data_IF_780383331181
#
_entry.id   IF_780383331181
#
_cell.length_a   1.000
_cell.length_b   1.000
_cell.length_c   1.000
_cell.angle_alpha   90.00
_cell.angle_beta   90.00
_cell.angle_gamma   90.00
#
_symmetry.space_group_name_H-M   'P 1'
#
loop_
_entity.id
_entity.type
_entity.pdbx_description
1 polymer ?
#
# COMPACT_ATOMS: atom_id res chain seq x y z
N UNK A 1 -1.75 -26.47 -10.87
CA UNK A 1 -2.46 -24.77 -10.66
C UNK A 1 -3.73 -24.55 -10.44
N UNK A 2 -3.59 -23.46 -9.36
CA UNK A 2 -5.09 -23.66 -9.29
C UNK A 2 -5.82 -21.83 -9.89
N UNK A 3 -7.11 -22.39 -9.86
CA UNK A 3 -8.36 -21.44 -10.25
C UNK A 3 -7.64 -20.31 -9.82
N UNK A 4 -7.43 -20.22 -8.18
CA UNK A 4 -7.20 -18.78 -7.98
C UNK A 4 -5.91 -18.21 -8.14
N UNK A 5 -5.11 -18.56 -8.79
CA UNK A 5 -3.36 -18.43 -8.82
C UNK A 5 -3.98 -17.58 -10.48
N UNK A 6 -4.74 -18.11 -11.49
CA UNK A 6 -5.35 -17.59 -12.49
C UNK A 6 -5.60 -16.21 -12.38
N UNK A 7 -7.07 -16.42 -10.96
CA UNK A 7 -7.23 -15.13 -10.61
C UNK A 7 -6.64 -14.21 -10.11
N UNK A 8 -5.61 -14.49 -9.56
CA UNK A 8 -4.77 -13.73 -8.96
C UNK A 8 -3.66 -12.94 -10.21
N UNK A 9 -3.52 -13.43 -10.91
CA UNK A 9 -2.76 -13.04 -12.58
C UNK A 9 -3.71 -11.89 -13.20
N UNK A 10 -5.03 -12.23 -13.43
CA UNK A 10 -5.68 -11.65 -14.21
C UNK A 10 -6.12 -10.11 -13.01
N UNK A 11 -5.76 -10.51 -11.71
CA UNK A 11 -6.03 -9.74 -10.98
C UNK A 11 -4.98 -8.09 -11.16
N UNK A 12 -3.50 -9.34 -11.24
CA UNK A 12 -2.05 -8.39 -11.21
C UNK A 12 -2.27 -7.57 -12.70
N UNK A 13 -3.00 -7.96 -13.25
CA UNK A 13 -2.84 -7.66 -14.81
C UNK A 13 -4.27 -5.97 -14.39
N UNK A 14 -5.10 -6.11 -14.42
CA UNK A 14 -5.98 -5.19 -14.01
C UNK A 14 -5.61 -3.96 -13.27
N UNK A 15 -4.56 -4.28 -12.21
CA UNK A 15 -3.54 -3.75 -11.06
C UNK A 15 -3.20 -2.49 -12.30
N UNK A 16 -2.21 -3.10 -13.27
CA UNK A 16 -1.48 -2.81 -14.29
C UNK A 16 -1.86 -1.86 -15.26
N UNK A 17 -3.58 -1.90 -15.26
CA UNK A 17 -4.17 -1.31 -16.41
C UNK A 17 -4.89 0.07 -15.69
N UNK A 18 -5.48 -0.36 -14.56
CA UNK A 18 -5.81 0.74 -13.26
C UNK A 18 -4.66 1.70 -13.47
N UNK A 19 -3.10 1.47 -12.78
CA UNK A 19 -2.20 2.42 -12.58
C UNK A 19 -2.02 2.99 -14.19
N UNK A 20 -1.92 2.46 -15.34
CA UNK A 20 -1.85 3.00 -16.65
C UNK A 20 -3.16 4.00 -17.11
N UNK A 21 -3.80 3.72 -16.70
CA UNK A 21 -5.21 4.85 -17.50
C UNK A 21 -5.14 6.12 -15.92
N UNK A 22 -4.82 6.16 -14.63
CA UNK A 22 -4.64 6.43 -13.40
C UNK A 22 -3.09 7.75 -14.68
N UNK A 23 -2.63 7.36 -14.82
CA UNK A 23 -1.42 8.21 -15.78
C UNK A 23 -1.69 8.64 -16.97
N UNK A 24 -2.73 8.07 -17.50
CA UNK A 24 -3.26 8.66 -18.84
C UNK A 24 -4.26 10.12 -18.47
N UNK A 25 -4.76 9.33 -17.23
CA UNK A 25 -5.91 10.92 -17.05
C UNK A 25 -4.96 11.84 -16.32
N UNK A 26 -3.69 11.72 -15.69
CA UNK A 26 -3.11 12.88 -15.25
C UNK A 26 -2.52 13.26 -16.47
N UNK A 27 -2.10 12.90 -17.58
CA UNK A 27 -1.20 13.44 -18.46
C UNK A 27 -2.31 14.64 -19.17
N UNK A 28 -3.72 13.99 -19.71
CA UNK A 28 -4.73 14.19 -20.17
C UNK A 28 -5.27 15.82 -19.31
N UNK A 29 -4.70 15.28 -18.19
CA UNK A 29 -5.06 17.03 -17.21
C UNK A 29 -3.94 17.89 -17.64
N UNK A 30 -2.76 17.64 -17.68
CA UNK A 30 -1.63 18.59 -17.78
C UNK A 30 -1.98 19.52 -18.73
N UNK A 31 -2.29 18.85 -20.65
CA UNK A 31 -2.27 18.78 -21.57
C UNK A 31 -3.83 19.69 -21.48
N UNK A 32 -5.24 20.20 -20.60
CA UNK A 32 -5.87 20.67 -20.19
C UNK A 32 -5.39 22.00 -20.03
N UNK A 33 -4.58 21.90 -18.69
CA UNK A 33 -4.00 22.68 -18.29
C UNK A 33 -3.38 23.83 -19.10
N UNK A 34 -2.27 23.17 -19.48
CA UNK A 34 -1.66 23.74 -20.65
C UNK A 34 -2.49 24.36 -21.65
N UNK A 35 -3.83 23.86 -22.53
CA UNK A 35 -4.53 24.63 -23.27
C UNK A 35 -5.23 25.70 -22.62
N UNK A 36 -5.87 25.42 -21.27
CA UNK A 36 -6.39 26.71 -20.98
C UNK A 36 -5.58 27.85 -20.38
N UNK A 37 -4.43 27.76 -19.74
CA UNK A 37 -2.88 28.49 -19.68
C UNK A 37 -2.71 29.57 -20.89
N UNK A 38 -2.54 28.74 -22.36
CA UNK A 38 -2.55 29.16 -23.17
C UNK A 38 -3.86 29.97 -24.01
N UNK A 39 -5.23 29.68 -23.87
CA UNK A 39 -5.94 30.10 -24.25
C UNK A 39 -5.77 31.60 -23.11
N UNK A 40 -5.36 31.73 -21.66
CA UNK A 40 -5.65 32.74 -21.16
C UNK A 40 -4.26 33.85 -21.56
N UNK A 41 -3.61 33.43 -21.75
CA UNK A 41 -2.11 33.92 -22.42
C UNK A 41 -2.91 34.56 -23.89
N UNK A 42 -3.11 34.22 -24.88
CA UNK A 42 -4.02 34.44 -26.30
C UNK A 42 -5.02 35.35 -25.74
N UNK A 43 -6.01 35.36 -24.80
CA UNK A 43 -6.74 36.70 -24.58
C UNK A 43 -5.84 37.78 -23.97
N UNK A 44 -5.33 37.65 -23.36
CA UNK A 44 -4.08 38.82 -22.75
C UNK A 44 -3.30 39.45 -23.81
N UNK A 45 -3.24 38.86 -25.03
CA UNK A 45 -2.30 39.58 -26.22
C UNK A 45 -4.03 40.06 -27.28
N UNK A 46 -4.98 39.14 -27.46
CA UNK A 46 -6.08 40.00 -28.02
C UNK A 46 -6.30 41.43 -27.81
N UNK A 47 -6.69 41.20 -26.36
CA UNK A 47 -6.92 42.77 -26.08
C UNK A 47 -6.11 43.91 -26.48
N UNK A 48 -4.94 43.65 -26.58
CA UNK A 48 -3.64 44.64 -27.01
C UNK A 48 -3.62 44.88 -28.35
N UNK A 49 -3.88 43.94 -28.87
CA UNK A 49 -4.12 43.81 -30.48
C UNK A 49 -5.46 45.04 -30.87
N UNK A 50 -6.31 44.55 -30.02
CA UNK A 50 -7.93 45.71 -30.52
C UNK A 50 -7.48 46.96 -29.70
N UNK A 51 -6.69 47.00 -28.69
CA UNK A 51 -5.98 48.69 -28.33
C UNK A 51 -5.57 49.09 -29.78
N UNK A 52 -4.44 48.66 -30.23
CA UNK A 52 -3.81 48.98 -31.64
C UNK A 52 -4.39 49.71 -33.03
N UNK A 53 -5.57 48.53 -33.18
CA UNK A 53 -6.50 48.82 -33.86
C UNK A 53 -7.28 49.93 -33.91
N UNK A 54 -7.38 50.43 -32.71
CA UNK A 54 -8.13 52.06 -32.29
C UNK A 54 -7.33 52.73 -32.76
N UNK A 55 -5.94 53.39 -33.73
CA UNK A 55 -4.74 53.88 -33.94
C UNK A 55 -4.79 53.45 -35.79
N UNK A 56 -5.29 52.64 -36.41
CA UNK A 56 -5.89 52.05 -37.42
C UNK A 56 -6.41 53.61 -38.07
N UNK A 57 -6.37 54.23 -39.06
CA UNK A 57 -6.75 55.21 -39.66
C UNK A 57 -8.15 54.30 -40.66
N UNK A 58 -9.20 54.41 -39.94
CA UNK A 58 -10.35 54.31 -40.56
C UNK A 58 -10.52 54.51 -42.48
N UNK A 59 -10.66 53.91 -43.16
CA UNK A 59 -11.09 54.73 -44.69
C UNK A 59 -12.66 55.55 -44.46
N UNK A 60 -12.42 56.24 -45.58
CA UNK A 60 -13.09 57.42 -45.86
C UNK A 60 -14.49 56.95 -45.11
N UNK A 61 -15.33 55.87 -44.92
CA UNK A 61 -15.95 55.73 -44.93
C UNK A 61 -16.13 54.73 -43.12
N UNK A 62 -15.21 55.48 -41.99
CA UNK A 62 -15.54 54.87 -41.22
C UNK A 62 -15.39 53.25 -41.36
N UNK A 63 -14.64 52.22 -42.15
CA UNK A 63 -14.37 51.18 -42.03
C UNK A 63 -13.18 50.58 -41.82
N UNK A 64 -12.50 49.46 -41.34
CA UNK A 64 -11.58 48.99 -40.81
C UNK A 64 -11.06 48.35 -42.46
N UNK A 65 -9.71 48.54 -42.81
CA UNK A 65 -9.12 47.81 -44.21
C UNK A 65 -10.45 46.46 -44.20
N UNK A 66 -10.43 46.02 -45.69
CA UNK A 66 -11.01 45.11 -46.46
C UNK A 66 -10.52 43.91 -45.55
N UNK A 67 -9.36 43.20 -45.51
CA UNK A 67 -8.58 42.60 -45.55
C UNK A 67 -8.29 42.16 -44.05
N UNK A 68 -8.90 43.27 -43.19
CA UNK A 68 -8.59 43.02 -41.64
C UNK A 68 -9.79 42.54 -40.95
N UNK A 69 -11.05 43.37 -41.48
CA UNK A 69 -12.36 42.41 -40.93
C UNK A 69 -11.96 41.04 -40.84
N UNK A 70 -12.20 40.13 -41.86
CA UNK A 70 -12.07 38.85 -42.23
C UNK A 70 -11.29 37.88 -40.67
N UNK A 71 -9.92 38.86 -41.06
CA UNK A 71 -8.73 37.90 -39.73
C UNK A 71 -9.27 38.18 -38.76
N UNK A 72 -9.92 39.69 -38.39
CA UNK A 72 -10.70 39.16 -37.18
C UNK A 72 -11.95 38.77 -36.44
N UNK A 73 -12.56 38.04 -37.49
CA UNK A 73 -13.65 36.94 -37.02
C UNK A 73 -13.10 35.94 -37.29
N UNK A 74 -12.38 35.44 -37.62
CA UNK A 74 -11.78 34.21 -37.85
C UNK A 74 -10.62 34.13 -36.21
N UNK A 75 -10.13 35.01 -35.92
CA UNK A 75 -9.85 35.36 -34.65
C UNK A 75 -10.63 35.43 -33.27
N UNK A 76 -11.51 36.09 -33.17
CA UNK A 76 -12.81 35.58 -32.61
C UNK A 76 -13.44 34.18 -32.65
N UNK A 77 -13.69 33.95 -33.85
CA UNK A 77 -14.72 32.43 -33.62
C UNK A 77 -13.44 31.14 -33.50
N UNK A 78 -12.21 31.72 -33.58
CA UNK A 78 -11.18 30.57 -33.51
C UNK A 78 -10.92 30.27 -31.70
N UNK A 79 -11.09 32.10 -30.94
CA UNK A 79 -11.15 31.76 -29.72
C UNK A 79 -12.43 31.35 -28.71
N UNK A 80 -13.63 31.29 -29.48
CA UNK A 80 -14.73 30.55 -28.82
C UNK A 80 -14.81 29.18 -28.82
N UNK A 81 -14.16 28.88 -30.23
CA UNK A 81 -14.25 27.73 -30.65
C UNK A 81 -13.06 26.66 -29.11
N UNK A 82 -11.86 27.53 -29.49
CA UNK A 82 -11.10 27.01 -28.46
C UNK A 82 -11.71 27.46 -26.66
N UNK A 83 -12.09 27.96 -26.67
CA UNK A 83 -13.31 27.98 -25.04
C UNK A 83 -14.47 26.73 -24.84
N UNK A 84 -15.27 26.70 -26.04
CA UNK A 84 -15.79 25.58 -26.41
C UNK A 84 -14.88 24.22 -26.06
N UNK A 85 -14.20 24.12 -26.86
CA UNK A 85 -13.22 23.02 -26.38
C UNK A 85 -12.63 22.65 -25.17
N UNK A 86 -11.78 23.60 -24.51
CA UNK A 86 -11.35 23.65 -23.26
C UNK A 86 -12.68 23.53 -22.33
N UNK A 87 -13.70 23.80 -22.34
CA UNK A 87 -14.75 23.33 -21.62
C UNK A 87 -15.06 21.55 -21.67
N UNK A 88 -15.69 21.75 -22.76
CA UNK A 88 -15.75 19.95 -23.10
C UNK A 88 -15.01 18.86 -22.69
N UNK A 89 -13.53 19.60 -23.10
CA UNK A 89 -12.29 18.58 -22.36
C UNK A 89 -12.33 18.72 -20.64
N UNK A 90 -12.32 19.67 -20.30
CA UNK A 90 -12.66 19.82 -18.98
C UNK A 90 -13.37 18.83 -18.11
N UNK A 91 -14.33 19.41 -18.59
CA UNK A 91 -16.04 18.63 -18.41
C UNK A 91 -15.41 16.80 -18.28
N UNK A 92 -15.55 16.30 -19.19
CA UNK A 92 -14.84 15.33 -20.24
C UNK A 92 -14.11 14.32 -19.09
N UNK A 93 -12.88 15.40 -18.29
CA UNK A 93 -11.24 14.76 -17.72
C UNK A 93 -11.83 14.91 -16.36
N UNK A 94 -13.17 15.56 -15.78
CA UNK A 94 -13.43 15.69 -14.44
C UNK A 94 -14.35 14.30 -14.31
N UNK A 95 -14.97 13.80 -15.27
CA UNK A 95 -16.28 12.82 -15.34
C UNK A 95 -15.66 11.59 -15.43
N UNK A 96 -14.17 11.53 -16.58
CA UNK A 96 -13.10 10.03 -16.26
C UNK A 96 -12.56 10.09 -15.23
N UNK A 97 -12.50 11.15 -14.22
CA UNK A 97 -11.35 11.44 -12.89
C UNK A 97 -12.37 10.81 -11.91
N UNK A 98 -13.94 10.96 -11.55
CA UNK A 98 -14.79 10.31 -10.92
C UNK A 98 -14.78 8.87 -11.00
N UNK A 99 -15.31 9.14 -12.74
CA UNK A 99 -15.32 7.54 -12.67
C UNK A 99 -14.48 5.95 -12.58
N UNK A 100 -12.58 6.93 -12.73
CA UNK A 100 -11.60 6.24 -12.32
C UNK A 100 -11.94 5.87 -10.91
N UNK A 101 -12.24 7.12 -10.15
CA UNK A 101 -11.86 6.68 -8.70
C UNK A 101 -13.38 5.92 -7.67
N UNK A 102 -14.42 5.75 -8.87
CA UNK A 102 -15.10 4.60 -8.31
C UNK A 102 -14.55 3.64 -8.53
N UNK A 103 -14.06 3.52 -9.59
CA UNK A 103 -13.22 2.38 -10.36
C UNK A 103 -11.88 1.61 -9.56
N UNK A 104 -11.50 2.21 -8.70
CA UNK A 104 -10.24 2.38 -8.09
C UNK A 104 -11.02 1.89 -6.79
N UNK A 105 -11.78 2.43 -6.25
CA UNK A 105 -12.77 1.25 -4.91
C UNK A 105 -12.88 0.55 -5.21
N UNK A 106 -13.48 -0.26 -6.19
CA UNK A 106 -14.34 -1.34 -6.66
C UNK A 106 -12.95 -2.20 -6.91
N UNK A 107 -11.92 -1.89 -7.41
CA UNK A 107 -10.68 -2.66 -7.65
C UNK A 107 -10.01 -3.07 -5.88
N UNK A 108 -10.04 -2.29 -5.35
CA UNK A 108 -9.04 -2.13 -4.14
C UNK A 108 -10.54 -3.42 -3.12
N UNK A 109 -11.46 -3.66 -3.40
CA UNK A 109 -12.55 -4.03 -3.00
C UNK A 109 -12.36 -5.54 -3.10
N UNK A 110 -12.06 -6.04 -4.19
CA UNK A 110 -11.55 -6.87 -5.06
C UNK A 110 -10.54 -7.89 -4.89
N UNK A 111 -9.77 -6.29 -4.50
CA UNK A 111 -8.66 -6.81 -4.09
C UNK A 111 -8.07 -7.80 -2.85
N UNK A 112 -8.86 -6.90 -1.95
CA UNK A 112 -9.10 -7.76 -0.22
C UNK A 112 -10.18 -8.62 0.15
N UNK A 113 -11.22 -8.99 -0.82
CA UNK A 113 -11.80 -10.62 -1.01
C UNK A 113 -10.72 -11.85 -1.66
N UNK A 114 -10.30 -11.13 -2.78
CA UNK A 114 -9.06 -12.40 -3.09
C UNK A 114 -8.59 -12.82 -2.59
N UNK A 115 -7.47 -11.94 -1.66
CA UNK A 115 -6.79 -12.09 -0.36
C UNK A 115 -7.25 -12.70 0.38
N UNK A 116 -8.49 -12.35 1.37
CA UNK A 116 -9.10 -13.13 2.46
C UNK A 116 -9.51 -14.60 1.36
N UNK A 117 -10.14 -15.05 0.25
CA UNK A 117 -9.69 -16.45 -0.52
C UNK A 117 -8.77 -17.14 -0.18
N UNK A 118 -7.77 -16.86 -0.11
CA UNK A 118 -6.24 -17.29 0.13
C UNK A 118 -5.60 -17.60 1.36
N UNK A 119 -6.21 -16.82 2.26
CA UNK A 119 -6.03 -17.12 3.86
C UNK A 119 -6.25 -18.26 4.43
N UNK A 120 -5.53 -18.84 4.67
CA UNK A 120 -5.70 -20.39 5.48
C UNK A 120 -5.26 -20.28 7.33
N UNK A 121 -5.49 -20.74 7.95
CA UNK A 121 -5.12 -20.42 9.76
C UNK A 121 -3.96 -20.99 10.00
N UNK A 122 -3.12 -20.32 10.73
CA UNK A 122 -1.75 -21.07 10.95
C UNK A 122 -1.86 -22.24 11.59
N UNK A 123 -2.78 -22.56 11.93
CA UNK A 123 -3.00 -24.24 12.69
C UNK A 123 -3.06 -25.58 11.77
N UNK A 124 -2.73 -24.99 10.21
CA UNK A 124 -2.54 -25.65 8.94
C UNK A 124 -1.16 -26.26 8.98
N UNK A 125 -0.24 -25.47 9.75
CA UNK A 125 0.98 -25.70 9.60
C UNK A 125 1.79 -26.42 10.86
N UNK A 126 0.97 -25.96 12.55
CA UNK A 126 1.16 -26.30 13.25
C UNK A 126 1.63 -27.76 14.00
N UNK A 127 0.55 -28.43 13.28
CA UNK A 127 0.68 -30.02 13.49
C UNK A 127 2.20 -30.87 13.12
N UNK A 128 2.66 -29.82 12.49
CA UNK A 128 4.17 -30.39 11.92
C UNK A 128 4.99 -30.17 12.85
N UNK A 129 4.73 -28.62 13.79
CA UNK A 129 5.87 -28.35 14.63
C UNK A 129 5.55 -28.92 15.88
N UNK A 130 4.66 -29.07 16.80
CA UNK A 130 4.46 -29.92 17.41
C UNK A 130 4.72 -31.32 17.67
N UNK A 131 5.23 -32.02 16.34
CA UNK A 131 5.53 -33.39 16.36
C UNK A 131 6.83 -33.14 16.35
N UNK A 132 7.61 -32.21 15.51
CA UNK A 132 9.01 -31.67 15.57
C UNK A 132 9.52 -31.30 16.74
N UNK A 133 9.10 -30.52 17.58
CA UNK A 133 9.06 -30.04 18.95
C UNK A 133 9.62 -31.36 19.94
N UNK A 134 8.69 -32.29 20.10
CA UNK A 134 8.83 -33.80 20.85
C UNK A 134 9.36 -34.50 20.40
N UNK A 135 9.95 -34.52 19.18
CA UNK A 135 10.68 -35.58 18.58
C UNK A 135 11.98 -35.05 19.10
N UNK A 136 12.55 -33.63 18.82
CA UNK A 136 14.04 -32.86 19.34
C UNK A 136 14.02 -33.10 20.70
N UNK A 137 12.98 -32.81 21.19
CA UNK A 137 12.84 -32.80 22.79
C UNK A 137 13.50 -33.90 23.19
N UNK A 138 13.01 -35.42 23.06
CA UNK A 138 12.72 -36.61 23.17
C UNK A 138 14.59 -36.96 22.74
N UNK A 139 14.95 -36.53 22.07
CA UNK A 139 16.83 -37.24 21.44
C UNK A 139 17.06 -36.37 22.06
N UNK A 140 17.32 -35.66 22.80
CA UNK A 140 18.16 -34.85 23.52
C UNK A 140 17.72 -35.22 24.96
N UNK A 141 16.93 -36.11 25.70
CA UNK A 141 15.99 -36.32 27.14
C UNK A 141 15.75 -34.91 27.45
N UNK A 142 15.00 -34.56 27.09
CA UNK A 142 14.48 -33.15 27.43
C UNK A 142 12.76 -33.32 27.15
N UNK A 143 11.79 -33.08 27.88
CA UNK A 143 10.58 -32.91 27.70
C UNK A 143 9.84 -31.32 27.32
N UNK A 144 9.22 -31.52 26.35
CA UNK A 144 8.87 -30.45 26.11
C UNK A 144 7.43 -30.43 24.70
N UNK A 145 6.38 -29.17 25.32
CA UNK A 145 5.21 -29.14 24.63
C UNK A 145 5.45 -27.78 23.92
N UNK A 146 4.58 -27.68 22.56
CA UNK A 146 4.24 -26.87 21.70
C UNK A 146 2.74 -26.26 22.23
N UNK A 147 2.92 -24.70 22.47
CA UNK A 147 1.77 -24.15 22.64
C UNK A 147 1.56 -22.83 21.61
N UNK A 148 0.21 -23.23 21.01
CA UNK A 148 0.20 -21.92 20.00
C UNK A 148 -0.58 -20.99 20.00
N UNK A 149 -0.56 -19.74 20.50
CA UNK A 149 -1.84 -18.76 20.88
C UNK A 149 -1.84 -18.01 19.40
N UNK A 150 -3.35 -17.90 19.55
CA UNK A 150 -4.17 -17.55 18.07
C UNK A 150 -3.90 -18.08 16.87
N UNK A 151 -3.36 -19.35 17.04
CA UNK A 151 -3.65 -20.55 16.13
C UNK A 151 -4.06 -20.19 14.90
N UNK A 152 -5.66 -19.70 14.92
CA UNK A 152 -7.02 -19.50 14.27
C UNK A 152 -6.48 -18.04 13.31
N UNK A 153 -5.09 -17.67 13.48
CA UNK A 153 -4.87 -15.86 12.68
C UNK A 153 -4.77 -16.75 11.47
N UNK A 154 -5.54 -16.71 10.47
CA UNK A 154 -5.42 -16.30 9.19
C UNK A 154 -4.24 -16.02 8.30
N UNK A 155 -3.39 -16.57 7.63
CA UNK A 155 -2.43 -15.68 6.82
C UNK A 155 -2.69 -16.79 5.21
N UNK A 156 -1.99 -15.67 4.22
CA UNK A 156 -1.65 -16.14 3.02
C UNK A 156 -0.97 -17.33 2.96
N UNK A 157 -1.76 -17.97 2.23
CA UNK A 157 -0.28 -19.39 1.95
C UNK A 157 0.56 -19.77 1.38
N UNK A 158 1.42 -18.39 0.87
CA UNK A 158 2.73 -18.57 -0.10
C UNK A 158 3.36 -17.79 1.28
N UNK A 159 2.81 -17.35 2.39
CA UNK A 159 3.13 -16.51 3.65
C UNK A 159 3.53 -17.96 4.23
N UNK A 160 2.74 -18.65 4.64
CA UNK A 160 2.75 -19.83 5.52
C UNK A 160 3.52 -20.48 4.93
N UNK A 161 3.99 -20.98 3.75
CA UNK A 161 4.98 -21.68 3.08
C UNK A 161 6.50 -21.02 3.68
N UNK A 162 6.35 -19.59 3.46
CA UNK A 162 7.51 -18.94 3.63
C UNK A 162 8.42 -18.62 4.72
N UNK A 163 7.47 -18.42 6.02
CA UNK A 163 7.18 -18.94 7.40
C UNK A 163 7.81 -20.01 8.05
N UNK A 164 7.58 -21.63 7.85
CA UNK A 164 7.48 -22.30 8.35
C UNK A 164 8.76 -22.97 8.31
N UNK A 165 9.77 -22.45 7.44
CA UNK A 165 11.31 -23.18 7.88
C UNK A 165 11.56 -22.49 9.13
N UNK A 166 11.72 -20.37 8.60
CA UNK A 166 12.49 -19.75 9.64
C UNK A 166 11.96 -20.31 11.43
N UNK A 167 10.23 -20.69 10.99
CA UNK A 167 9.80 -21.39 12.35
C UNK A 167 10.72 -22.50 13.00
N UNK A 168 10.18 -23.27 11.85
CA UNK A 168 11.11 -24.76 12.41
C UNK A 168 12.75 -24.51 13.03
N UNK A 169 13.30 -23.36 12.36
CA UNK A 169 14.64 -23.08 12.82
C UNK A 169 14.52 -22.35 14.04
N UNK A 170 13.46 -21.31 14.59
CA UNK A 170 13.59 -21.10 15.66
C UNK A 170 13.42 -22.13 17.03
N UNK A 171 12.54 -22.81 16.42
CA UNK A 171 11.65 -24.13 17.86
C UNK A 171 13.01 -25.22 17.85
N UNK A 172 13.85 -25.14 16.78
CA UNK A 172 15.64 -26.15 17.11
C UNK A 172 16.02 -25.76 17.79
N UNK A 173 16.41 -24.07 17.59
CA UNK A 173 17.16 -23.28 18.36
C UNK A 173 16.39 -23.30 20.07
N UNK A 174 15.36 -23.03 20.49
CA UNK A 174 14.65 -23.50 21.62
C UNK A 174 14.98 -24.43 21.96
N UNK A 175 15.03 -25.99 21.30
CA UNK A 175 15.06 -27.18 22.18
C UNK A 175 16.14 -27.59 22.40
N UNK A 176 16.86 -27.09 21.44
CA UNK A 176 18.57 -27.24 21.93
C UNK A 176 19.42 -27.04 22.82
N UNK A 177 19.14 -25.50 22.79
CA UNK A 177 19.66 -24.23 23.28
C UNK A 177 19.10 -23.64 24.35
N UNK A 178 17.80 -23.08 24.61
CA UNK A 178 16.63 -22.78 25.16
C UNK A 178 16.18 -23.55 26.63
N UNK A 179 15.84 -25.10 26.24
CA UNK A 179 15.85 -25.49 27.03
C UNK A 179 16.61 -26.34 28.13
N UNK A 180 16.90 -26.29 29.46
CA UNK A 180 16.76 -27.08 30.05
C UNK A 180 16.91 -28.44 30.75
N UNK A 181 17.66 -29.48 30.94
CA UNK A 181 17.44 -30.86 30.72
C UNK A 181 16.27 -30.83 32.26
N UNK A 182 15.97 -32.68 31.82
CA UNK A 182 14.57 -32.61 32.59
C UNK A 182 14.87 -32.98 34.19
N UNK A 183 15.77 -33.48 34.21
CA UNK A 183 16.65 -33.06 35.70
C UNK A 183 17.34 -32.04 36.44
N UNK A 184 18.00 -31.36 35.48
CA UNK A 184 17.88 -29.83 36.01
C UNK A 184 16.99 -28.95 36.37
N UNK A 185 15.90 -28.83 36.09
CA UNK A 185 14.12 -28.47 35.88
C UNK A 185 13.55 -28.96 37.24
N UNK A 186 14.14 -30.15 37.68
CA UNK A 186 13.24 -30.70 38.47
C UNK A 186 14.29 -30.06 40.14
N UNK A 187 15.73 -30.37 40.22
CA UNK A 187 16.06 -29.65 41.16
C UNK A 187 15.89 -28.65 41.39
N UNK A 188 15.73 -27.42 40.18
CA UNK A 188 15.56 -26.03 40.30
C UNK A 188 13.91 -26.08 40.97
N UNK A 189 12.85 -26.63 41.05
CA UNK A 189 11.87 -27.18 41.14
C UNK A 189 10.68 -26.58 40.39
N UNK A 190 11.30 -26.74 39.17
CA UNK A 190 10.84 -26.13 37.62
C UNK A 190 9.73 -27.57 37.62
N UNK A 191 8.73 -27.24 36.59
CA UNK A 191 7.99 -28.28 35.86
C UNK A 191 8.98 -28.96 34.73
N UNK A 192 9.01 -31.06 34.91
CA UNK A 192 9.38 -31.63 34.19
C UNK A 192 9.58 -31.25 32.59
N UNK A 193 8.32 -30.71 32.32
CA UNK A 193 8.38 -30.76 31.22
C UNK A 193 8.15 -29.08 30.82
N UNK A 194 9.19 -28.93 29.92
CA UNK A 194 9.01 -27.08 29.20
C UNK A 194 7.99 -27.10 28.00
N UNK A 195 7.59 -25.75 27.72
CA UNK A 195 6.27 -25.20 27.38
C UNK A 195 7.41 -24.17 26.67
N UNK A 196 7.11 -24.27 24.93
CA UNK A 196 7.51 -23.63 23.64
C UNK A 196 6.23 -22.83 23.73
N UNK A 197 5.98 -21.55 23.46
CA UNK A 197 4.42 -20.57 23.27
C UNK A 197 5.09 -20.04 21.73
N UNK A 198 4.75 -20.02 20.91
CA UNK A 198 4.09 -19.20 19.79
C UNK A 198 2.93 -18.41 19.84
N UNK A 199 3.06 -17.50 20.06
CA UNK A 199 1.46 -16.27 19.87
C UNK A 199 1.62 -15.47 18.44
N UNK A 200 0.67 -15.98 17.72
CA UNK A 200 0.31 -14.87 16.39
C UNK A 200 -0.89 -14.31 16.53
N UNK A 201 -0.93 -12.99 16.13
CA UNK A 201 -2.21 -12.46 16.46
C UNK A 201 -1.83 -10.71 15.27
N UNK A 202 -3.32 -10.42 14.84
CA UNK A 202 -3.26 -9.02 13.93
C UNK A 202 -2.81 -7.83 14.51
N UNK A 203 -1.68 -7.33 14.26
CA UNK A 203 -1.34 -5.61 14.92
C UNK A 203 -2.51 -4.65 14.45
N UNK A 204 -3.32 -3.82 14.77
CA UNK A 204 -3.57 -2.75 14.07
C UNK A 204 -2.61 -1.61 14.05
N UNK A 205 -2.43 -0.87 12.92
CA UNK A 205 -1.43 0.04 12.71
C UNK A 205 -1.72 1.10 13.87
N UNK A 206 -0.64 2.09 14.56
CA UNK A 206 -0.11 2.67 15.28
C UNK A 206 -0.83 3.82 15.35
N UNK A 207 -1.90 3.72 14.23
CA UNK A 207 -2.30 5.31 14.33
C UNK A 207 -3.57 5.16 15.12
N UNK A 208 -3.93 4.59 15.80
CA UNK A 208 -5.45 4.55 16.67
C UNK A 208 -4.86 3.80 18.27
N UNK A 209 -3.49 4.95 18.96
CA UNK A 209 -3.04 4.58 20.22
C UNK A 209 -3.04 6.09 20.65
N UNK A 210 -3.88 6.48 21.66
CA UNK A 210 -3.52 7.55 22.40
C UNK A 210 -2.50 7.17 23.19
N UNK A 211 -1.44 8.69 23.74
CA UNK A 211 -0.17 8.11 24.53
C UNK A 211 0.30 7.48 25.65
N UNK A 212 -1.03 6.85 25.92
CA UNK A 212 -1.01 6.44 27.29
C UNK A 212 -0.45 4.84 27.45
N UNK A 213 -0.39 4.19 26.71
CA UNK A 213 0.14 2.95 26.58
C UNK A 213 2.01 2.91 26.24
N UNK A 214 2.32 3.29 27.26
CA UNK A 214 4.37 3.08 27.16
C UNK A 214 3.86 1.16 27.43
N UNK A 215 4.67 0.50 26.49
CA UNK A 215 5.29 -0.46 26.62
C UNK A 215 5.73 -0.98 27.78
N UNK A 216 5.05 -0.78 28.72
CA UNK A 216 6.11 -1.65 30.43
C UNK A 216 6.39 -3.22 29.60
N UNK A 217 7.71 -2.76 29.93
CA UNK A 217 7.65 -4.37 30.38
C UNK A 217 7.67 -4.74 31.46
N UNK A 218 6.70 -6.05 31.71
CA UNK A 218 6.27 -6.07 33.31
C UNK A 218 7.10 -7.60 33.50
N UNK A 219 8.04 -6.72 34.10
CA UNK A 219 9.17 -7.75 34.85
C UNK A 219 7.92 -7.89 36.11
N UNK A 220 6.73 -9.23 36.19
CA UNK A 220 6.55 -9.51 37.34
C UNK A 220 7.75 -9.69 38.34
N UNK A 221 7.99 -9.35 39.27
CA UNK A 221 8.80 -10.45 40.64
C UNK A 221 8.14 -11.41 40.97
N UNK A 222 8.64 -12.92 40.50
CA UNK A 222 8.31 -14.07 41.01
C UNK A 222 7.84 -15.02 40.19
N UNK A 223 8.29 -15.09 38.68
CA UNK A 223 8.05 -16.70 37.94
C UNK A 223 9.01 -17.02 36.95
N UNK A 224 9.38 -18.77 36.63
CA UNK A 224 10.45 -19.24 36.46
C UNK A 224 10.82 -18.46 34.70
N UNK A 225 11.84 -18.10 35.14
CA UNK A 225 12.49 -17.31 34.33
C UNK A 225 12.80 -17.82 32.80
N UNK A 226 12.06 -19.22 31.91
CA UNK A 226 12.18 -19.92 30.97
C UNK A 226 11.43 -20.03 30.14
N UNK A 227 10.72 -19.27 30.04
CA UNK A 227 9.55 -19.18 28.62
C UNK A 227 10.06 -18.30 27.81
N UNK A 228 10.57 -19.05 26.60
CA UNK A 228 11.27 -18.59 25.06
C UNK A 228 9.87 -17.83 24.81
N UNK A 229 9.88 -16.52 24.19
CA UNK A 229 8.64 -16.24 23.50
C UNK A 229 9.34 -15.63 22.53
N UNK A 230 8.65 -16.29 20.87
CA UNK A 230 8.96 -16.24 19.49
C UNK A 230 8.33 -15.35 19.29
N UNK A 231 8.53 -13.73 18.92
CA UNK A 231 7.58 -12.96 17.95
C UNK A 231 8.12 -13.11 16.66
N UNK A 232 6.76 -13.09 15.86
CA UNK A 232 7.15 -13.41 14.69
C UNK A 232 6.19 -12.12 13.75
N UNK A 233 7.04 -11.21 13.16
CA UNK A 233 6.81 -9.62 13.14
C UNK A 233 6.74 -9.67 11.58
N UNK A 234 5.50 -9.67 11.29
CA UNK A 234 5.09 -8.76 9.44
C UNK A 234 4.88 -7.91 9.10
N UNK A 235 6.74 -7.52 8.44
CA UNK A 235 6.36 -6.08 8.10
C UNK A 235 6.55 -5.92 6.72
N UNK A 236 5.21 -4.98 6.37
CA UNK A 236 4.90 -4.06 5.24
C UNK A 236 5.47 -2.97 5.35
N UNK A 237 6.31 -2.61 4.12
CA UNK A 237 6.23 -0.98 3.90
C UNK A 237 7.42 -1.07 2.84
N UNK A 238 7.32 -0.97 1.77
CA UNK A 238 8.27 -0.56 0.85
C UNK A 238 7.91 0.76 0.94
N UNK A 239 8.85 1.75 1.33
CA UNK A 239 8.67 3.56 0.95
C UNK A 239 10.01 3.55 0.93
N UNK A 240 10.41 4.51 -0.13
CA UNK A 240 11.77 5.17 -0.22
C UNK A 240 11.90 6.77 0.76
N UNK A 241 12.70 6.78 1.42
CA UNK A 241 13.26 8.14 2.02
C UNK A 241 14.45 8.85 1.46
N UNK A 242 14.65 9.71 0.89
CA UNK A 242 15.68 10.70 0.58
C UNK A 242 16.62 11.00 1.89
N UNK A 243 17.88 10.77 1.72
CA UNK A 243 18.53 11.55 2.44
C UNK A 243 18.63 13.14 2.47
N UNK A 244 18.43 13.96 3.24
CA UNK A 244 19.05 15.27 3.21
C UNK A 244 19.57 15.30 4.73
N UNK A 245 20.56 15.75 4.24
CA UNK A 245 21.90 15.78 5.59
C UNK A 245 21.58 17.25 6.70
N UNK A 246 22.27 16.81 7.59
CA UNK A 246 22.78 17.99 8.85
C UNK A 246 23.27 18.90 8.34
N UNK A 247 23.33 20.28 8.70
CA UNK A 247 23.76 20.42 9.83
C UNK A 247 23.17 22.61 9.95
N UNK A 248 23.00 22.63 11.73
CA UNK A 248 23.25 23.89 11.73
C UNK A 248 24.09 23.85 12.91
N UNK A 249 25.60 24.73 12.89
CA UNK A 249 26.39 25.38 14.42
C UNK A 249 25.37 26.54 14.63
#
# INVERSE_FOLDING_TARGET
MSKLDALMRQFSELLAVKIRVEQRLADVGQLQQLAVAWQKDWLAQRTKYHQLLRFVPEEADGRLPKELTPLLEFLDRSQEQLRQFNTQTGTLHRQFSNDLLRLSLIIDELEEEIRRVRLLPLTTITTTFDRMVRDLARQQNKQAILRIQGGETELDKRLLEQIKDPLMHLLRNAVDHGLEATAVRQQTGKPAQATITISAGVRAPASLRSPSSLACIDRRPGGPTTDAQVHALSRSRHSRCTRASTDPR
#
